data_IF_049587884972
#
_entry.id   IF_049587884972
#
_cell.length_a   1.000
_cell.length_b   1.000
_cell.length_c   1.000
_cell.angle_alpha   90.00
_cell.angle_beta   90.00
_cell.angle_gamma   90.00
#
_symmetry.space_group_name_H-M   'P 1'
#
loop_
_entity.id
_entity.type
_entity.pdbx_description
1 polymer ?
#
# COMPACT_ATOMS: atom_id res chain seq x y z
N UNK A 1 28.23 -2.50 -76.14
CA UNK A 1 27.94 -2.70 -74.76
C UNK A 1 27.67 -1.61 -74.06
N UNK A 2 26.85 -2.02 -72.71
CA UNK A 2 25.79 -0.38 -72.33
C UNK A 2 26.63 0.25 -71.73
N UNK A 3 25.74 1.64 -72.06
CA UNK A 3 26.16 3.33 -71.00
C UNK A 3 25.77 2.57 -69.54
N UNK A 4 26.75 2.89 -68.64
CA UNK A 4 26.60 2.89 -67.21
C UNK A 4 25.92 4.31 -66.62
N UNK A 5 24.66 4.07 -66.66
CA UNK A 5 23.87 5.29 -66.09
C UNK A 5 24.20 5.36 -64.51
N UNK A 6 25.01 6.59 -63.97
CA UNK A 6 25.13 6.91 -62.59
C UNK A 6 23.65 7.02 -61.83
N UNK A 7 23.26 6.49 -61.64
CA UNK A 7 21.74 6.19 -60.28
C UNK A 7 22.59 6.71 -59.31
N UNK A 8 22.80 8.13 -58.51
CA UNK A 8 23.13 8.64 -57.48
C UNK A 8 21.59 8.20 -56.27
N UNK A 9 21.81 7.43 -55.38
CA UNK A 9 20.70 6.81 -54.37
C UNK A 9 20.35 7.66 -53.60
N UNK A 10 20.21 8.92 -52.89
CA UNK A 10 19.78 10.24 -52.14
C UNK A 10 19.31 9.08 -51.28
N UNK A 11 19.50 8.33 -50.18
CA UNK A 11 18.93 7.68 -48.74
C UNK A 11 18.46 9.58 -47.90
N UNK A 12 17.35 9.66 -48.80
CA UNK A 12 16.32 10.69 -47.45
C UNK A 12 16.79 9.86 -45.77
N UNK A 13 16.96 10.34 -44.63
CA UNK A 13 17.33 10.02 -43.71
C UNK A 13 15.69 10.31 -43.59
N UNK A 14 14.47 9.56 -43.11
CA UNK A 14 13.20 10.54 -42.81
C UNK A 14 13.42 10.31 -40.85
N UNK A 15 13.73 11.98 -40.35
CA UNK A 15 13.58 11.97 -39.14
C UNK A 15 12.06 11.59 -38.78
N UNK A 16 11.89 10.30 -37.53
CA UNK A 16 11.10 10.59 -37.28
C UNK A 16 10.72 11.99 -36.41
N UNK A 17 9.80 13.14 -36.25
CA UNK A 17 9.87 14.27 -35.21
C UNK A 17 9.31 12.53 -33.94
N UNK A 18 9.92 13.20 -33.03
CA UNK A 18 9.32 11.99 -31.46
C UNK A 18 9.22 13.33 -30.73
N UNK A 19 7.61 13.94 -30.62
CA UNK A 19 6.98 14.80 -30.22
C UNK A 19 6.98 14.51 -28.57
N UNK A 20 7.80 15.71 -28.21
CA UNK A 20 7.92 15.36 -26.59
C UNK A 20 6.77 15.14 -25.73
N UNK A 21 6.84 14.53 -25.05
CA UNK A 21 5.41 13.37 -23.94
C UNK A 21 4.86 14.99 -23.59
N UNK A 22 3.83 15.59 -23.60
CA UNK A 22 3.26 16.40 -22.70
C UNK A 22 3.12 16.03 -21.43
N UNK A 23 3.53 17.09 -20.18
CA UNK A 23 3.54 16.82 -18.96
C UNK A 23 2.86 17.88 -18.21
N UNK A 24 2.70 17.50 -17.26
CA UNK A 24 1.94 18.00 -15.93
C UNK A 24 2.09 18.31 -14.95
N UNK A 25 2.35 19.37 -13.67
CA UNK A 25 3.03 19.16 -12.20
C UNK A 25 1.60 19.01 -11.47
N UNK A 26 1.72 17.85 -10.90
CA UNK A 26 1.22 17.60 -9.86
C UNK A 26 1.63 17.75 -8.45
N UNK A 27 0.66 18.94 -7.60
CA UNK A 27 0.92 19.27 -6.14
C UNK A 27 0.46 17.95 -5.45
N UNK A 28 1.47 17.14 -4.27
CA UNK A 28 0.88 16.01 -3.55
C UNK A 28 1.06 16.19 -1.94
N UNK A 29 0.17 16.00 -1.50
CA UNK A 29 0.49 16.04 -0.06
C UNK A 29 1.72 15.18 0.54
N UNK A 30 2.64 15.70 1.64
CA UNK A 30 3.27 14.58 1.75
C UNK A 30 3.89 15.15 3.38
N UNK A 31 3.98 14.12 4.45
CA UNK A 31 4.70 14.32 6.02
C UNK A 31 5.58 15.35 6.18
N UNK A 32 6.37 15.62 5.13
CA UNK A 32 7.07 17.18 5.45
C UNK A 32 6.73 18.06 4.68
N UNK A 33 5.58 18.59 4.15
CA UNK A 33 4.88 19.33 3.55
C UNK A 33 4.52 19.07 1.85
N UNK A 34 3.69 20.03 0.81
CA UNK A 34 3.37 19.81 -0.48
C UNK A 34 5.09 19.69 -0.96
N UNK A 35 4.70 18.35 -1.90
CA UNK A 35 5.94 18.05 -2.89
C UNK A 35 5.22 18.42 -4.53
N UNK A 36 5.89 18.30 -5.31
CA UNK A 36 5.91 18.76 -6.66
C UNK A 36 6.30 17.95 -8.02
N UNK A 37 5.65 16.58 -8.24
CA UNK A 37 5.72 15.95 -9.05
C UNK A 37 5.37 16.17 -10.83
N UNK A 38 6.45 16.22 -11.77
CA UNK A 38 5.94 16.35 -12.99
C UNK A 38 5.50 15.06 -13.46
N UNK A 39 4.50 14.59 -14.14
CA UNK A 39 3.94 13.82 -14.55
C UNK A 39 3.68 13.63 -16.22
N UNK A 40 3.80 12.70 -16.94
CA UNK A 40 2.74 12.62 -17.87
C UNK A 40 1.43 12.97 -18.19
N UNK A 41 1.09 13.81 -19.60
CA UNK A 41 -0.29 13.41 -19.73
C UNK A 41 -0.78 12.23 -20.55
N UNK A 42 -0.24 11.19 -20.20
CA UNK A 42 -0.68 9.97 -21.13
C UNK A 42 -1.85 9.32 -19.79
N UNK A 43 -3.35 8.92 -21.12
CA UNK A 43 -3.74 8.31 -20.14
C UNK A 43 -3.86 7.39 -19.44
N UNK A 44 -4.32 7.36 -18.10
CA UNK A 44 -4.06 5.93 -17.14
C UNK A 44 -4.19 4.74 -17.86
N UNK A 45 -3.59 3.79 -17.40
CA UNK A 45 -3.59 2.23 -18.39
C UNK A 45 -3.49 1.30 -16.96
N UNK A 46 -4.16 0.23 -17.38
CA UNK A 46 -3.96 -1.26 -16.31
C UNK A 46 -2.23 -1.32 -16.26
N UNK A 47 -1.78 -1.39 -15.06
CA UNK A 47 -0.13 -2.01 -15.01
C UNK A 47 -0.03 -3.31 -15.66
N UNK A 48 1.01 -3.46 -16.11
CA UNK A 48 1.61 -4.83 -16.79
C UNK A 48 1.76 -5.75 -15.36
N UNK A 49 1.09 -6.90 -15.24
CA UNK A 49 2.16 -8.17 -13.58
C UNK A 49 3.40 -7.69 -13.57
N UNK A 50 4.42 -7.37 -15.06
CA UNK A 50 5.84 -6.93 -14.72
C UNK A 50 6.08 -5.67 -13.75
N UNK A 51 5.27 -4.96 -14.16
CA UNK A 51 5.59 -3.36 -13.60
C UNK A 51 4.81 -3.32 -12.06
N UNK A 52 4.96 -4.16 -11.35
CA UNK A 52 4.11 -4.53 -9.75
C UNK A 52 5.08 -5.52 -9.23
N UNK A 53 6.29 -5.06 -8.60
CA UNK A 53 7.25 -6.25 -8.26
C UNK A 53 6.21 -7.19 -6.84
N UNK A 54 6.44 -8.41 -7.31
CA UNK A 54 6.25 -9.10 -6.58
C UNK A 54 7.76 -9.95 -5.31
N UNK A 55 7.78 -9.65 -4.53
CA UNK A 55 8.85 -9.79 -3.69
C UNK A 55 8.50 -11.13 -2.77
N UNK A 56 9.85 -11.92 -2.63
CA UNK A 56 9.62 -13.00 -2.04
C UNK A 56 10.65 -12.95 -0.93
N UNK A 57 10.15 -12.87 0.33
CA UNK A 57 10.89 -13.01 1.71
C UNK A 57 11.12 -13.64 2.47
N UNK A 58 11.00 -14.80 2.03
CA UNK A 58 11.44 -16.35 2.48
C UNK A 58 13.27 -15.82 3.30
N UNK A 59 13.93 -15.36 2.08
CA UNK A 59 14.94 -15.23 2.67
C UNK A 59 15.23 -13.93 3.96
N UNK A 60 14.27 -13.60 4.46
CA UNK A 60 14.54 -12.64 5.35
C UNK A 60 14.55 -13.60 6.71
N UNK A 61 14.06 -14.56 6.71
CA UNK A 61 14.23 -15.89 7.96
C UNK A 61 15.79 -16.29 7.48
N UNK A 62 16.80 -16.27 7.21
CA UNK A 62 17.65 -16.53 6.65
C UNK A 62 18.80 -16.41 7.74
N UNK A 63 19.61 -17.13 8.23
CA UNK A 63 21.03 -16.91 8.99
C UNK A 63 21.86 -16.10 8.25
N UNK A 64 21.70 -16.31 6.94
CA UNK A 64 22.86 -15.06 6.82
C UNK A 64 22.74 -13.81 6.59
N UNK A 65 23.02 -12.79 6.69
CA UNK A 65 23.30 -10.98 6.72
C UNK A 65 22.99 -10.62 5.75
N UNK A 66 23.72 -11.19 4.20
CA UNK A 66 23.54 -10.91 3.07
C UNK A 66 22.17 -11.14 2.58
N UNK A 67 21.67 -12.31 2.91
CA UNK A 67 20.48 -12.63 2.15
C UNK A 67 19.50 -12.00 3.03
N UNK A 68 19.42 -11.23 3.89
CA UNK A 68 18.74 -10.42 4.20
C UNK A 68 18.45 -8.71 3.80
N UNK A 69 20.11 -8.42 3.30
CA UNK A 69 20.05 -7.13 3.28
C UNK A 69 19.70 -7.10 1.67
N UNK A 70 19.91 -8.74 0.89
CA UNK A 70 19.03 -8.20 -0.65
C UNK A 70 17.88 -8.02 -0.63
N UNK A 71 17.13 -9.08 0.43
CA UNK A 71 15.56 -8.75 0.62
C UNK A 71 15.02 -7.19 0.44
N UNK A 72 16.17 -6.50 1.65
CA UNK A 72 15.86 -5.21 2.06
C UNK A 72 16.24 -4.24 0.87
N UNK A 73 16.64 -4.12 0.47
CA UNK A 73 17.39 -3.47 -1.06
C UNK A 73 16.12 -3.94 -1.96
N UNK A 74 15.62 -4.98 -2.52
CA UNK A 74 14.19 -5.49 -3.33
C UNK A 74 13.55 -4.29 -2.59
N UNK A 75 13.10 -4.41 -1.57
CA UNK A 75 11.80 -3.88 -0.74
C UNK A 75 12.04 -1.74 -0.86
N UNK A 76 13.29 -1.74 -0.95
CA UNK A 76 13.63 -0.17 -0.62
C UNK A 76 13.30 0.06 -1.62
N UNK A 77 14.42 -0.49 -3.44
CA UNK A 77 14.28 -0.24 -4.70
C UNK A 77 12.58 0.08 -5.09
N UNK A 78 11.76 -1.18 -4.85
CA UNK A 78 10.17 -0.90 -5.03
C UNK A 78 9.62 0.27 -4.23
N UNK A 79 9.99 0.27 -2.79
CA UNK A 79 9.50 1.08 -1.88
C UNK A 79 9.72 2.55 -2.92
N UNK A 80 10.59 3.10 -3.33
CA UNK A 80 11.17 4.06 -3.50
C UNK A 80 11.08 4.57 -4.96
N UNK A 81 11.00 4.08 -5.94
CA UNK A 81 10.89 4.10 -7.89
C UNK A 81 8.90 4.06 -7.68
N UNK A 82 8.47 2.70 -7.46
CA UNK A 82 7.20 2.57 -7.58
C UNK A 82 6.22 2.68 -6.55
N UNK A 83 6.75 2.76 -5.12
CA UNK A 83 5.90 3.10 -4.11
C UNK A 83 4.94 1.91 -3.39
N UNK A 84 4.99 0.93 -4.31
CA UNK A 84 4.03 -0.41 -3.95
C UNK A 84 4.67 -1.89 -4.72
N UNK A 85 4.37 -2.91 -3.86
CA UNK A 85 5.00 -4.09 -4.38
C UNK A 85 3.69 -4.84 -3.53
N UNK A 86 3.86 -6.23 -3.52
CA UNK A 86 3.33 -7.61 -3.44
C UNK A 86 4.46 -8.37 -2.63
N UNK A 87 3.95 -9.36 -1.47
CA UNK A 87 4.76 -10.04 -0.38
C UNK A 87 4.33 -11.23 -0.83
N UNK A 88 5.51 -12.05 -0.93
CA UNK A 88 5.47 -13.48 -0.96
C UNK A 88 5.93 -14.55 -0.15
N UNK A 89 5.39 -15.68 0.32
CA UNK A 89 6.15 -16.68 1.30
C UNK A 89 6.42 -15.55 2.86
N UNK A 90 5.58 -14.99 3.12
CA UNK A 90 5.46 -14.43 4.53
C UNK A 90 5.44 -15.19 5.58
N UNK A 91 4.61 -16.67 5.30
CA UNK A 91 4.85 -17.45 6.69
C UNK A 91 3.78 -17.17 7.03
N UNK A 92 2.70 -16.46 7.05
CA UNK A 92 1.26 -16.10 7.61
C UNK A 92 0.86 -17.45 6.88
N UNK A 93 0.01 -19.05 7.34
CA UNK A 93 -0.92 -19.95 7.15
C UNK A 93 -1.82 -19.30 6.23
N UNK A 94 -2.10 -19.88 5.36
CA UNK A 94 -3.13 -19.46 4.65
C UNK A 94 -4.96 -20.10 4.90
N UNK A 95 -5.25 -21.15 6.18
CA UNK A 95 -5.80 -21.13 7.27
C UNK A 95 -6.13 -19.81 7.40
N UNK A 96 -5.11 -19.04 8.22
CA UNK A 96 -5.45 -17.77 8.94
C UNK A 96 -6.04 -17.03 8.20
N UNK A 97 -5.65 -16.53 7.47
CA UNK A 97 -5.83 -15.72 5.79
C UNK A 97 -7.40 -15.89 5.48
N UNK A 98 -7.78 -17.22 5.14
CA UNK A 98 -8.79 -18.08 5.04
C UNK A 98 -9.90 -17.57 6.52
N UNK A 99 -9.77 -17.89 7.07
CA UNK A 99 -10.34 -17.41 8.61
C UNK A 99 -10.46 -16.09 9.13
N UNK A 100 -10.01 -15.56 8.91
CA UNK A 100 -10.07 -13.70 8.89
C UNK A 100 -10.68 -13.00 7.92
N UNK A 101 -10.63 -13.90 6.72
CA UNK A 101 -11.52 -13.34 5.67
C UNK A 101 -13.09 -13.54 5.58
N UNK A 102 -13.42 -15.03 6.10
CA UNK A 102 -14.55 -15.17 6.65
C UNK A 102 -15.34 -15.12 7.71
N UNK A 103 -14.96 -14.23 8.99
CA UNK A 103 -15.09 -13.97 9.48
C UNK A 103 -15.39 -12.42 9.59
N UNK A 104 -14.43 -11.63 8.92
CA UNK A 104 -14.84 -10.37 8.22
C UNK A 104 -15.89 -9.73 7.82
N UNK A 105 -16.27 -11.01 6.37
CA UNK A 105 -17.44 -10.83 5.50
C UNK A 105 -18.69 -11.73 6.59
N UNK A 106 -18.63 -12.48 7.34
CA UNK A 106 -19.31 -12.85 8.27
C UNK A 106 -20.25 -12.03 9.49
N UNK A 107 -19.26 -10.64 9.78
CA UNK A 107 -19.50 -9.51 10.81
C UNK A 107 -20.22 -8.58 9.04
N UNK A 108 -19.45 -8.46 7.90
CA UNK A 108 -20.15 -7.31 7.54
C UNK A 108 -21.47 -7.69 7.27
N UNK A 109 -21.83 -8.76 7.12
CA UNK A 109 -23.11 -9.20 5.76
C UNK A 109 -23.91 -9.27 7.06
N UNK A 110 -23.80 -8.76 8.48
CA UNK A 110 -24.68 -9.02 9.49
C UNK A 110 -25.77 -7.26 8.92
N UNK A 111 -27.22 -7.29 9.92
CA UNK A 111 -27.66 -5.93 9.78
C UNK A 111 -26.98 -4.74 10.67
N UNK A 112 -27.31 -3.53 10.40
CA UNK A 112 -26.66 -2.46 10.36
C UNK A 112 -27.02 -2.53 12.12
N UNK A 113 -28.20 -2.02 12.85
CA UNK A 113 -28.22 -2.69 14.08
C UNK A 113 -26.99 -3.29 14.91
N UNK A 114 -27.24 -4.44 14.52
CA UNK A 114 -26.10 -5.42 15.20
C UNK A 114 -24.36 -5.23 15.05
N UNK A 115 -23.83 -4.59 13.86
CA UNK A 115 -22.75 -3.61 13.73
C UNK A 115 -22.57 -2.36 14.37
N UNK A 116 -23.35 -1.53 14.67
CA UNK A 116 -23.03 -0.79 15.44
C UNK A 116 -23.03 -0.65 16.94
N UNK A 117 -23.46 -2.34 17.41
CA UNK A 117 -23.24 -1.94 18.86
C UNK A 117 -21.86 -2.19 18.86
N UNK A 118 -20.93 -2.91 17.58
CA UNK A 118 -19.24 -2.38 17.78
C UNK A 118 -18.85 -1.53 17.50
N UNK A 119 -19.75 0.00 17.64
CA UNK A 119 -19.18 1.18 16.75
C UNK A 119 -18.20 1.76 17.19
N UNK A 120 -17.20 1.86 16.74
CA UNK A 120 -15.85 2.78 17.34
C UNK A 120 -17.09 3.81 18.22
N UNK A 121 -15.80 4.15 19.52
CA UNK A 121 -16.32 5.80 20.42
C UNK A 121 -14.76 5.90 20.79
N UNK A 122 -14.20 6.89 20.23
CA UNK A 122 -13.24 7.49 20.56
C UNK A 122 -13.16 8.89 21.77
N UNK A 123 -14.19 9.39 21.79
CA UNK A 123 -14.47 10.02 22.90
C UNK A 123 -14.59 8.98 24.20
N UNK A 124 -14.75 7.95 23.92
CA UNK A 124 -14.13 7.31 24.93
C UNK A 124 -13.28 5.94 25.36
N UNK A 125 -12.33 6.48 24.83
CA UNK A 125 -11.07 5.86 24.63
C UNK A 125 -11.06 4.56 23.90
N UNK A 126 -12.09 4.59 23.35
CA UNK A 126 -12.47 3.00 22.01
C UNK A 126 -11.81 3.60 20.95
N UNK A 127 -10.60 2.90 20.37
CA UNK A 127 -10.11 3.34 19.15
C UNK A 127 -10.26 2.04 18.18
N UNK A 128 -10.53 0.64 18.60
CA UNK A 128 -11.55 -0.58 17.85
C UNK A 128 -12.75 0.01 17.37
N UNK A 129 -13.26 -0.72 16.66
CA UNK A 129 -14.62 -0.72 16.51
C UNK A 129 -15.07 -0.43 14.89
N UNK A 130 -16.42 -0.87 14.92
CA UNK A 130 -17.22 -0.54 13.63
C UNK A 130 -17.22 1.01 13.26
N UNK A 131 -17.23 1.33 11.41
CA UNK A 131 -17.71 2.98 10.92
C UNK A 131 -18.41 2.41 9.67
N UNK A 132 -19.56 3.29 10.53
CA UNK A 132 -20.76 2.81 9.06
C UNK A 132 -20.50 3.03 7.37
N UNK A 133 -21.37 2.59 6.74
CA UNK A 133 -21.12 3.04 5.41
C UNK A 133 -20.91 4.73 5.32
N UNK A 134 -20.11 5.50 4.30
CA UNK A 134 -19.97 6.58 4.02
C UNK A 134 -19.81 7.60 5.48
N UNK A 135 -18.97 6.62 6.07
CA UNK A 135 -19.06 8.04 7.51
C UNK A 135 -17.14 7.83 7.66
N UNK A 136 -16.63 8.31 6.92
CA UNK A 136 -15.40 8.53 6.81
C UNK A 136 -15.12 9.37 5.27
N UNK A 137 -14.18 10.30 5.23
CA UNK A 137 -13.69 11.42 4.15
C UNK A 137 -12.38 11.72 4.55
N UNK A 138 -11.65 11.11 3.97
CA UNK A 138 -10.23 10.36 3.88
C UNK A 138 -9.31 11.94 3.49
N UNK A 139 -10.21 12.29 2.09
CA UNK A 139 -9.90 13.23 1.10
C UNK A 139 -10.57 14.08 1.22
N UNK A 140 -10.21 15.41 2.05
CA UNK A 140 -11.36 16.74 2.26
C UNK A 140 -11.63 16.93 0.22
N UNK A 141 -11.03 17.03 -0.73
CA UNK A 141 -11.60 17.30 -2.22
C UNK A 141 -12.63 16.20 -2.59
N UNK A 142 -12.90 14.96 -1.89
CA UNK A 142 -13.27 13.97 -2.46
C UNK A 142 -14.81 13.45 -1.55
N UNK A 143 -15.92 13.12 -2.49
CA UNK A 143 -16.93 12.81 -1.55
C UNK A 143 -16.32 11.40 -0.31
N UNK A 144 -17.38 11.59 0.93
CA UNK A 144 -17.27 10.09 1.68
C UNK A 144 -16.46 8.94 0.87
N UNK A 145 -16.09 8.42 1.69
CA UNK A 145 -15.09 6.88 1.22
C UNK A 145 -16.58 6.42 1.09
N UNK A 146 -16.89 5.40 0.28
CA UNK A 146 -17.51 4.48 -0.30
C UNK A 146 -17.21 2.66 0.01
N UNK A 147 -17.30 3.50 1.52
CA UNK A 147 -16.85 1.89 2.73
C UNK A 147 -17.34 1.88 4.06
N UNK A 148 -17.79 0.98 4.47
CA UNK A 148 -17.66 0.74 5.80
C UNK A 148 -16.64 0.38 6.39
N UNK A 149 -16.05 0.04 7.92
CA UNK A 149 -14.76 -0.16 8.10
C UNK A 149 -14.89 -0.95 9.80
N UNK A 150 -13.85 -1.90 9.61
CA UNK A 150 -14.14 -2.59 10.85
C UNK A 150 -12.45 -2.55 11.67
N UNK A 151 -11.92 -1.25 12.54
CA UNK A 151 -11.04 -0.81 12.90
C UNK A 151 -10.37 -1.91 14.24
N UNK A 152 -9.22 -2.28 14.46
CA UNK A 152 -8.60 -2.95 15.73
C UNK A 152 -7.30 -2.53 16.20
N UNK A 153 -7.13 -2.05 16.87
CA UNK A 153 -5.53 -1.42 17.68
C UNK A 153 -5.16 -2.98 17.98
N UNK A 154 -3.71 -2.92 17.89
CA UNK A 154 -3.16 -4.02 19.03
C UNK A 154 -3.84 -3.58 20.83
N UNK A 155 -4.06 -4.60 21.31
CA UNK A 155 -4.53 -4.12 22.63
C UNK A 155 -3.13 -5.50 23.58
N UNK A 156 -2.78 -4.60 24.77
CA UNK A 156 -1.83 -5.77 25.46
C UNK A 156 -2.25 -6.44 26.24
N UNK A 157 -3.54 -6.64 26.51
CA UNK A 157 -4.01 -7.37 27.18
C UNK A 157 -4.76 -8.49 26.72
N UNK A 158 -4.82 -8.65 25.80
CA UNK A 158 -4.71 -9.90 25.01
C UNK A 158 -3.48 -10.85 24.17
N UNK A 159 -2.28 -9.88 24.67
CA UNK A 159 -1.29 -10.68 24.30
C UNK A 159 -0.48 -11.24 25.29
N UNK A 160 -0.41 -12.74 25.19
CA UNK A 160 0.19 -13.83 26.43
C UNK A 160 1.38 -13.79 26.35
N UNK A 161 2.13 -12.64 25.60
CA UNK A 161 4.33 -12.75 25.99
C UNK A 161 4.42 -11.03 26.30
N UNK A 162 3.07 -10.51 26.73
CA UNK A 162 3.76 -9.33 27.64
C UNK A 162 3.52 -9.33 28.88
N UNK A 163 3.31 -10.25 29.23
CA UNK A 163 3.12 -10.11 30.86
C UNK A 163 2.41 -9.28 31.30
N UNK A 164 2.86 -8.90 32.82
CA UNK A 164 1.56 -8.04 33.35
C UNK A 164 2.58 -6.70 33.30
N UNK A 165 1.54 -6.00 32.33
CA UNK A 165 1.03 -4.13 31.78
C UNK A 165 1.45 -3.98 32.94
N UNK A 166 1.37 -3.89 34.55
CA UNK A 166 2.01 -2.78 35.60
C UNK A 166 3.60 -3.10 35.43
N UNK A 167 4.64 -4.60 35.18
CA UNK A 167 5.39 -4.20 35.20
C UNK A 167 6.24 -3.29 34.16
N UNK A 168 5.55 -3.03 33.17
CA UNK A 168 5.77 -1.96 31.90
C UNK A 168 6.75 -0.86 32.67
N UNK A 169 7.60 -0.36 32.63
CA UNK A 169 8.07 1.10 33.22
C UNK A 169 6.74 2.49 32.48
N UNK A 170 6.93 3.06 33.87
CA UNK A 170 5.70 4.30 33.14
C UNK A 170 5.65 4.66 31.91
N UNK A 171 7.01 5.71 31.42
CA UNK A 171 7.47 6.02 30.77
C UNK A 171 6.91 5.39 29.35
N UNK A 172 7.04 3.92 29.18
CA UNK A 172 6.09 3.06 27.91
C UNK A 172 4.94 2.46 28.31
N UNK A 173 4.56 2.84 29.65
CA UNK A 173 3.09 1.98 30.22
C UNK A 173 2.09 3.31 29.73
N UNK A 174 2.43 4.46 29.54
CA UNK A 174 1.51 5.56 29.18
C UNK A 174 1.21 5.54 28.09
N UNK A 175 1.98 4.55 26.74
CA UNK A 175 1.67 4.74 25.36
C UNK A 175 1.09 3.68 25.11
N UNK A 176 0.89 2.58 26.33
CA UNK A 176 -0.36 1.45 26.01
C UNK A 176 -1.16 1.47 26.07
N UNK A 177 -1.94 1.39 24.83
CA UNK A 177 -3.62 1.55 24.90
C UNK A 177 -4.46 0.22 25.15
N UNK A 178 -5.17 0.41 26.19
CA UNK A 178 -6.33 -0.89 25.74
C UNK A 178 -7.35 -0.14 25.85
N UNK A 179 -8.46 -1.64 25.11
CA UNK A 179 -9.84 -0.49 25.17
C UNK A 179 -10.26 -0.71 25.62
N UNK A 180 -9.73 -1.30 27.20
CA UNK A 180 -10.94 -1.30 28.74
C UNK A 180 -11.54 0.06 29.26
#
# INVERSE_FOLDING_TARGET
>A
EPSQTNCSFNVEKSQTMVNEPKTVQLRLASGQGPVTRTVLQTPPRDALPSEIPVIDISRVFSPSIDDRRAVAREIGDAAANIGFFYISNHGVPDAVITSAYKTALAFFRQDLETKLRAKIAPSQGKISGYRPFASQRINPDEGADHRETFSWAYDATYDPEMGDINAVPEHARKYIRTDE
#
